data_IF_372943052893
#
_entry.id   IF_372943052893
#
_cell.length_a   1.000
_cell.length_b   1.000
_cell.length_c   1.000
_cell.angle_alpha   90.00
_cell.angle_beta   90.00
_cell.angle_gamma   90.00
#
_symmetry.space_group_name_H-M   'P 1'
#
loop_
_entity.id
_entity.type
_entity.pdbx_description
1 polymer ?
#
# COMPACT_ATOMS: atom_id res chain seq x y z
N UNK A 1 11.97 7.50 40.48
CA UNK A 1 11.71 6.59 39.28
C UNK A 1 11.57 6.88 38.25
N UNK A 2 11.99 6.59 37.32
CA UNK A 2 11.99 6.98 35.78
C UNK A 2 10.69 6.38 35.43
N UNK A 3 9.75 6.79 34.28
CA UNK A 3 8.66 6.68 33.69
C UNK A 3 9.05 6.51 32.41
N UNK A 4 8.33 5.77 31.02
CA UNK A 4 8.56 5.61 30.00
C UNK A 4 7.49 6.72 29.57
N UNK A 5 8.10 7.60 28.50
CA UNK A 5 7.22 7.98 27.91
C UNK A 5 7.21 7.89 26.49
N UNK A 6 6.13 7.85 26.15
CA UNK A 6 5.54 7.28 24.38
C UNK A 6 5.87 8.39 23.08
N UNK A 7 6.66 9.30 23.37
CA UNK A 7 7.50 10.13 22.59
C UNK A 7 8.84 9.53 22.40
N UNK A 8 9.59 9.29 23.46
CA UNK A 8 10.38 9.13 23.50
C UNK A 8 10.97 7.26 23.45
N UNK A 9 10.28 7.00 22.98
CA UNK A 9 9.99 5.20 22.60
C UNK A 9 10.11 5.04 20.85
N UNK A 10 11.05 4.06 20.84
CA UNK A 10 11.32 3.87 19.25
C UNK A 10 10.33 2.62 18.84
N UNK A 11 10.40 2.63 17.62
CA UNK A 11 9.92 1.74 16.83
C UNK A 11 10.46 0.93 16.24
N UNK A 12 11.54 0.06 16.18
CA UNK A 12 12.67 -0.76 15.23
C UNK A 12 12.00 -1.94 14.50
N UNK A 13 12.36 -1.50 13.07
CA UNK A 13 11.86 -2.90 12.30
C UNK A 13 12.59 -3.77 11.48
N UNK A 14 12.55 -5.42 10.80
CA UNK A 14 13.85 -5.63 10.53
C UNK A 14 13.42 -7.10 9.63
N UNK A 15 13.59 -7.07 8.43
CA UNK A 15 13.34 -8.47 7.63
C UNK A 15 14.37 -9.55 7.99
N UNK A 16 13.64 -10.76 8.80
CA UNK A 16 14.41 -11.83 9.12
C UNK A 16 14.84 -12.33 8.06
N UNK A 17 16.13 -13.20 7.86
CA UNK A 17 16.80 -14.27 6.72
C UNK A 17 15.56 -15.42 6.91
N UNK A 18 15.11 -15.83 7.90
CA UNK A 18 14.17 -17.14 7.91
C UNK A 18 13.20 -16.84 8.96
N UNK A 19 12.30 -17.70 9.34
CA UNK A 19 11.34 -18.07 10.47
C UNK A 19 11.88 -18.09 11.53
N UNK A 20 11.87 -18.12 12.66
CA UNK A 20 12.33 -18.72 13.86
C UNK A 20 13.94 -17.99 14.18
N UNK A 21 14.18 -17.00 13.54
CA UNK A 21 15.95 -16.60 13.51
C UNK A 21 15.36 -15.01 13.64
N UNK A 22 16.01 -14.38 14.82
CA UNK A 22 15.72 -12.45 14.60
C UNK A 22 16.60 -12.18 13.50
N UNK A 23 15.91 -10.57 12.85
CA UNK A 23 16.52 -10.08 12.17
C UNK A 23 17.85 -9.71 12.46
N UNK A 24 19.03 -9.44 11.44
CA UNK A 24 20.61 -9.17 11.39
C UNK A 24 20.68 -8.07 12.78
N UNK A 25 21.08 -7.40 13.29
CA UNK A 25 21.21 -6.70 14.49
C UNK A 25 21.08 -5.45 13.51
N UNK A 26 22.36 -5.48 12.38
CA UNK A 26 22.17 -4.06 11.52
C UNK A 26 21.03 -3.75 10.71
N UNK A 27 20.35 -4.73 10.47
CA UNK A 27 19.22 -3.81 9.37
C UNK A 27 18.16 -3.48 10.18
N UNK A 28 17.91 -3.04 11.59
CA UNK A 28 16.82 -2.09 12.03
C UNK A 28 16.75 -1.12 11.23
N UNK A 29 15.51 -0.25 10.84
CA UNK A 29 14.71 0.85 10.37
C UNK A 29 13.75 1.39 11.54
N UNK A 30 13.65 2.49 11.55
CA UNK A 30 12.97 3.30 12.54
C UNK A 30 11.70 3.59 11.69
N UNK A 31 10.90 3.24 12.37
CA UNK A 31 9.24 3.10 11.91
C UNK A 31 8.87 4.77 12.55
N UNK A 32 8.28 5.89 11.70
CA UNK A 32 7.79 6.72 12.58
C UNK A 32 5.94 6.36 12.37
N UNK A 33 5.65 6.45 13.71
CA UNK A 33 4.08 6.52 14.37
C UNK A 33 3.38 7.43 14.93
N UNK A 34 1.70 7.29 14.82
CA UNK A 34 1.19 8.04 15.33
C UNK A 34 1.02 7.25 16.58
N UNK A 35 0.31 6.09 16.48
CA UNK A 35 0.56 5.43 17.52
C UNK A 35 0.91 3.86 17.15
N UNK A 36 2.04 2.96 17.95
CA UNK A 36 2.29 1.50 18.01
C UNK A 36 1.84 0.55 18.96
N UNK A 37 1.41 -0.71 19.37
CA UNK A 37 0.55 -1.61 20.26
C UNK A 37 1.64 -2.95 19.25
N UNK A 38 2.54 -3.29 20.26
CA UNK A 38 2.80 -4.79 20.11
C UNK A 38 2.55 -5.24 21.59
N UNK A 39 1.98 -6.53 21.49
CA UNK A 39 1.35 -7.39 22.95
C UNK A 39 1.44 -8.52 22.85
N UNK A 40 1.78 -9.21 23.80
CA UNK A 40 2.00 -10.69 23.88
C UNK A 40 0.40 -11.50 24.82
N UNK A 41 -0.35 -12.20 23.63
CA UNK A 41 -1.43 -12.80 24.03
C UNK A 41 -1.12 -14.06 24.75
N UNK A 42 -2.36 -14.71 25.41
CA UNK A 42 -2.39 -15.87 25.43
C UNK A 42 -4.09 -16.16 25.39
N UNK A 43 -4.20 -17.62 24.95
CA UNK A 43 -5.47 -17.93 25.23
C UNK A 43 -5.72 -18.50 26.51
N UNK A 44 -6.84 -17.81 27.18
CA UNK A 44 -7.65 -18.28 28.80
C UNK A 44 -8.15 -19.35 28.95
N UNK A 45 -8.19 -20.25 29.52
CA UNK A 45 -9.59 -20.95 29.87
C UNK A 45 -9.63 -21.75 31.50
N UNK A 46 -10.65 -21.43 31.56
CA UNK A 46 -11.04 -21.78 33.31
C UNK A 46 -12.05 -23.18 33.38
N UNK A 47 -11.67 -23.89 34.91
CA UNK A 47 -12.49 -25.09 34.69
C UNK A 47 -13.95 -24.32 35.07
N UNK A 48 -15.09 -25.61 34.38
CA UNK A 48 -16.28 -25.55 33.96
C UNK A 48 -17.50 -26.31 34.72
N UNK A 49 -16.02 -26.65 35.95
CA UNK A 49 -16.61 -28.01 37.36
C UNK A 49 -17.42 -27.27 38.07
N UNK A 50 -18.88 -27.40 38.28
CA UNK A 50 -19.66 -27.21 39.31
C UNK A 50 -19.17 -27.96 40.71
N UNK A 51 -18.34 -26.88 41.37
CA UNK A 51 -18.12 -27.48 42.73
C UNK A 51 -18.34 -26.50 44.17
N UNK A 52 -19.84 -27.49 44.98
CA UNK A 52 -20.02 -27.16 46.15
C UNK A 52 -19.43 -26.04 46.64
N UNK A 53 -18.30 -25.58 46.50
CA UNK A 53 -17.80 -24.00 46.61
C UNK A 53 -18.38 -22.50 46.31
N UNK A 54 -19.19 -23.24 44.96
CA UNK A 54 -19.56 -22.22 43.81
C UNK A 54 -18.49 -21.07 43.84
N UNK A 55 -17.71 -21.81 43.86
CA UNK A 55 -16.15 -20.60 43.26
C UNK A 55 -15.59 -21.49 42.05
N UNK A 56 -14.34 -20.20 41.05
CA UNK A 56 -13.64 -21.00 40.72
C UNK A 56 -12.69 -21.46 40.61
N UNK A 57 -12.02 -22.92 40.64
CA UNK A 57 -11.27 -23.79 41.13
C UNK A 57 -9.79 -23.53 40.43
N UNK A 58 -9.47 -23.09 38.87
CA UNK A 58 -8.57 -23.29 38.26
C UNK A 58 -8.47 -22.27 36.92
N UNK A 59 -7.77 -21.57 36.77
CA UNK A 59 -7.55 -20.84 35.35
C UNK A 59 -6.25 -20.80 35.04
N UNK A 60 -6.16 -21.59 33.28
CA UNK A 60 -4.77 -21.55 32.94
C UNK A 60 -4.44 -20.73 31.82
N UNK A 61 -3.30 -20.49 31.34
CA UNK A 61 -2.72 -19.80 29.93
C UNK A 61 -2.54 -20.65 29.20
N UNK A 62 -3.10 -20.79 28.01
CA UNK A 62 -2.46 -21.59 27.19
C UNK A 62 -1.49 -21.39 25.79
N UNK A 63 -1.68 -20.95 24.63
CA UNK A 63 -0.59 -20.83 23.73
C UNK A 63 -0.25 -19.24 23.84
N UNK A 64 0.95 -18.57 23.79
CA UNK A 64 1.03 -17.35 23.72
C UNK A 64 1.51 -16.96 22.19
N UNK A 65 1.00 -16.09 21.25
CA UNK A 65 1.43 -15.29 20.41
C UNK A 65 1.62 -13.73 20.45
N UNK A 66 1.92 -12.93 19.17
CA UNK A 66 2.04 -11.67 19.78
C UNK A 66 1.11 -10.81 18.46
N UNK A 67 0.60 -9.88 18.60
CA UNK A 67 0.03 -9.05 17.97
C UNK A 67 0.91 -7.70 17.91
N UNK A 68 0.81 -6.84 16.36
CA UNK A 68 1.30 -6.02 16.59
C UNK A 68 0.60 -4.75 15.52
N UNK A 69 -0.18 -3.80 15.52
CA UNK A 69 -0.37 -2.43 15.34
C UNK A 69 0.35 -1.31 14.89
N UNK A 70 0.39 -0.77 13.95
CA UNK A 70 1.37 0.59 13.62
C UNK A 70 0.25 1.72 12.74
N UNK A 71 -0.15 2.76 13.49
CA UNK A 71 -0.66 3.88 12.72
C UNK A 71 0.31 4.61 11.94
N UNK A 72 0.00 4.73 11.26
CA UNK A 72 0.79 5.61 10.31
C UNK A 72 0.51 6.44 8.98
N UNK A 73 1.48 7.75 8.92
CA UNK A 73 0.84 8.57 7.96
C UNK A 73 1.53 8.25 6.49
N UNK A 74 1.21 7.71 5.30
CA UNK A 74 1.45 7.26 4.76
C UNK A 74 2.34 7.91 3.73
N UNK A 75 3.47 7.82 3.13
CA UNK A 75 4.69 8.03 2.58
C UNK A 75 5.83 7.54 1.97
N UNK A 76 6.27 8.02 0.58
CA UNK A 76 7.63 6.90 0.02
C UNK A 76 8.47 6.38 0.36
N UNK A 77 8.44 5.42 0.47
CA UNK A 77 9.65 4.31 0.97
C UNK A 77 9.50 4.02 2.26
N UNK A 78 8.79 4.26 2.88
CA UNK A 78 8.53 4.43 4.67
C UNK A 78 8.30 2.65 4.95
N UNK A 79 6.73 2.32 3.90
CA UNK A 79 6.69 1.63 4.74
C UNK A 79 6.40 -0.04 3.51
N UNK A 80 7.43 0.50 2.47
CA UNK A 80 7.72 -0.26 1.37
C UNK A 80 7.95 -1.89 1.91
N UNK A 81 8.96 -2.16 2.48
CA UNK A 81 9.30 -3.65 2.66
C UNK A 81 7.96 -4.33 3.63
N UNK A 82 7.16 -3.32 4.17
CA UNK A 82 5.56 -3.83 4.72
C UNK A 82 4.75 -4.27 3.56
N UNK A 83 4.46 -3.47 2.75
CA UNK A 83 4.02 -3.34 1.71
C UNK A 83 4.26 -4.87 0.77
N UNK A 84 5.63 -4.85 0.27
CA UNK A 84 6.49 -5.89 -0.36
C UNK A 84 5.80 -7.33 0.25
N UNK A 85 5.53 -7.42 1.66
CA UNK A 85 5.23 -8.90 2.58
C UNK A 85 3.97 -9.40 2.09
N UNK A 86 2.89 -7.79 2.74
CA UNK A 86 1.67 -8.39 2.29
C UNK A 86 1.00 -8.40 1.12
N UNK A 87 1.59 -8.15 0.05
CA UNK A 87 1.58 -8.31 -1.81
C UNK A 87 2.53 -9.30 -2.07
N UNK A 88 3.69 -10.26 -1.20
CA UNK A 88 4.09 -11.29 -1.37
C UNK A 88 5.22 -11.49 -2.70
N UNK A 89 5.63 -10.26 -2.40
CA UNK A 89 6.20 -9.74 -3.86
C UNK A 89 7.67 -8.52 -3.48
N UNK A 90 8.89 -8.49 -3.50
CA UNK A 90 9.58 -7.37 -3.66
C UNK A 90 9.15 -6.51 -5.10
N UNK A 91 9.59 -4.94 -4.51
CA UNK A 91 9.58 -3.94 -5.43
C UNK A 91 10.54 -4.09 -6.73
N UNK A 92 9.90 -4.26 -7.68
CA UNK A 92 10.65 -4.19 -9.12
C UNK A 92 10.90 -3.07 -9.91
N UNK A 93 11.09 -2.72 -11.11
CA UNK A 93 11.70 -1.42 -11.43
C UNK A 93 10.64 -1.35 -12.55
N UNK A 94 9.71 -0.55 -12.66
CA UNK A 94 8.33 0.11 -13.50
C UNK A 94 8.94 -0.33 -15.10
N UNK A 95 8.37 0.05 -16.12
CA UNK A 95 8.41 0.27 -17.34
C UNK A 95 9.44 1.25 -17.99
N UNK A 96 10.12 0.89 -18.70
CA UNK A 96 11.34 1.75 -19.50
C UNK A 96 10.74 1.37 -21.11
N UNK A 97 10.41 2.37 -21.97
CA UNK A 97 10.85 3.04 -23.11
C UNK A 97 12.04 3.85 -23.54
N UNK A 98 13.37 3.32 -24.14
CA UNK A 98 14.22 3.84 -24.03
C UNK A 98 14.18 5.41 -25.30
N UNK A 99 15.45 6.06 -25.60
CA UNK A 99 14.81 6.55 -26.71
C UNK A 99 14.72 6.64 -27.89
N UNK A 100 13.62 7.00 -27.97
CA UNK A 100 12.97 6.90 -29.07
C UNK A 100 12.10 7.95 -30.10
N UNK A 101 12.51 8.03 -31.64
CA UNK A 101 12.04 9.34 -31.89
C UNK A 101 10.56 9.08 -32.87
N UNK A 102 9.53 8.12 -32.54
CA UNK A 102 8.74 7.73 -33.00
C UNK A 102 7.77 8.21 -32.52
N UNK A 103 7.95 8.71 -31.31
CA UNK A 103 6.72 8.91 -30.09
C UNK A 103 6.43 10.53 -30.37
N UNK A 104 5.26 10.69 -30.83
CA UNK A 104 4.89 11.88 -30.31
C UNK A 104 3.89 12.61 -29.08
N UNK A 105 3.69 13.44 -28.63
CA UNK A 105 2.59 13.86 -27.98
C UNK A 105 1.24 14.61 -28.21
N UNK A 106 0.25 14.40 -27.84
CA UNK A 106 -1.11 14.69 -28.37
C UNK A 106 -1.39 15.23 -26.76
N UNK A 107 -3.24 16.15 -26.39
CA UNK A 107 -3.50 16.09 -25.82
C UNK A 107 -3.84 15.78 -24.44
N UNK A 108 -4.05 14.10 -25.00
CA UNK A 108 -4.26 13.13 -23.99
C UNK A 108 -3.68 12.35 -23.99
N UNK A 109 -2.02 12.30 -23.90
CA UNK A 109 -1.25 11.32 -24.36
C UNK A 109 -0.15 10.85 -25.29
N UNK A 110 0.41 10.26 -25.08
CA UNK A 110 1.56 9.61 -25.97
C UNK A 110 1.00 8.97 -27.12
N UNK A 111 1.41 8.97 -28.33
CA UNK A 111 1.20 8.01 -29.34
C UNK A 111 2.76 7.42 -30.40
N UNK A 112 2.53 5.90 -30.79
CA UNK A 112 3.79 6.09 -31.41
C UNK A 112 3.48 5.30 -32.52
N UNK A 113 3.93 5.27 -33.65
CA UNK A 113 4.16 4.92 -34.99
C UNK A 113 4.94 3.34 -34.78
N UNK A 114 6.10 2.51 -33.92
CA UNK A 114 6.09 1.60 -33.98
C UNK A 114 6.65 1.35 -32.18
N UNK A 115 6.67 -0.26 -32.30
CA UNK A 115 7.00 -0.51 -30.84
C UNK A 115 5.84 -1.02 -29.89
N UNK A 116 5.87 -1.09 -28.68
CA UNK A 116 4.53 -1.53 -27.61
C UNK A 116 5.03 -0.96 -26.25
N UNK A 117 4.05 0.03 -26.07
CA UNK A 117 4.68 0.43 -24.31
C UNK A 117 3.93 -0.81 -23.50
N UNK A 118 2.94 -1.58 -23.77
CA UNK A 118 2.65 -2.91 -22.58
C UNK A 118 4.12 -3.94 -22.95
N UNK A 119 4.96 -4.06 -24.16
CA UNK A 119 5.96 -4.92 -24.17
C UNK A 119 7.43 -4.08 -23.37
N UNK A 120 7.37 -2.86 -23.49
CA UNK A 120 8.13 -1.72 -22.54
C UNK A 120 8.15 -1.57 -21.32
N UNK A 121 6.89 -2.59 -20.60
CA UNK A 121 6.33 -2.63 -19.24
C UNK A 121 5.03 -1.80 -18.24
N UNK A 122 5.16 -0.74 -19.77
CA UNK A 122 3.86 0.40 -19.06
C UNK A 122 2.72 -0.18 -18.64
N UNK A 123 1.84 0.07 -17.31
CA UNK A 123 0.62 -0.54 -17.04
C UNK A 123 -0.53 0.63 -16.70
N UNK A 124 -1.50 0.74 -16.69
CA UNK A 124 -2.60 1.64 -16.81
C UNK A 124 -2.79 1.69 -15.18
N UNK A 125 -2.85 2.99 -14.25
CA UNK A 125 -3.02 3.23 -12.79
C UNK A 125 -1.49 3.04 -12.30
N UNK A 126 -0.14 3.60 -12.80
CA UNK A 126 0.75 3.61 -13.03
C UNK A 126 1.44 5.55 -13.08
N UNK A 127 2.51 5.68 -12.81
CA UNK A 127 3.18 7.02 -12.99
C UNK A 127 4.03 7.19 -13.97
N UNK A 128 4.37 7.87 -14.82
CA UNK A 128 5.62 7.84 -15.93
C UNK A 128 5.97 9.18 -16.01
N UNK A 129 7.51 9.22 -16.20
CA UNK A 129 8.01 10.24 -16.46
C UNK A 129 8.58 10.39 -17.90
N UNK A 130 8.27 11.43 -18.43
CA UNK A 130 8.92 11.94 -20.02
C UNK A 130 9.81 12.53 -20.19
N UNK A 131 10.59 12.16 -20.93
CA UNK A 131 12.09 12.95 -20.84
C UNK A 131 12.40 13.02 -22.86
N UNK A 132 13.62 13.90 -23.47
CA UNK A 132 13.55 13.68 -24.31
C UNK A 132 12.71 14.73 -25.13
N UNK A 133 11.58 15.31 -25.21
CA UNK A 133 10.85 16.31 -26.29
C UNK A 133 12.14 17.67 -26.19
N UNK A 134 12.04 17.91 -27.55
CA UNK A 134 12.64 19.41 -27.63
C UNK A 134 11.50 20.46 -28.25
N UNK A 135 12.62 21.83 -28.63
CA UNK A 135 11.27 22.97 -29.14
C UNK A 135 10.13 23.15 -28.10
N UNK A 136 9.01 22.78 -29.18
CA UNK A 136 7.69 23.32 -28.19
C UNK A 136 7.22 21.90 -27.60
N UNK A 137 7.79 21.13 -27.48
CA UNK A 137 7.60 19.89 -26.50
C UNK A 137 8.08 19.70 -25.39
N UNK A 138 8.86 20.65 -24.84
CA UNK A 138 9.84 20.78 -23.84
C UNK A 138 9.42 21.04 -22.20
N UNK A 139 7.96 21.39 -22.41
CA UNK A 139 6.93 21.39 -21.27
C UNK A 139 6.33 20.16 -20.52
N UNK A 140 6.70 19.11 -21.71
CA UNK A 140 6.08 17.72 -21.25
C UNK A 140 7.22 16.85 -20.28
N UNK A 141 8.44 17.49 -20.61
CA UNK A 141 9.83 16.65 -19.82
C UNK A 141 9.86 16.88 -18.35
N UNK A 142 9.72 16.05 -17.45
CA UNK A 142 10.34 15.78 -16.22
C UNK A 142 9.17 16.32 -15.03
N UNK A 143 7.98 16.02 -15.52
CA UNK A 143 6.63 15.68 -14.40
C UNK A 143 5.86 14.79 -14.61
N UNK A 144 5.37 14.24 -13.26
CA UNK A 144 4.56 12.75 -13.32
C UNK A 144 3.20 12.88 -13.82
N UNK A 145 3.65 12.34 -15.04
CA UNK A 145 2.13 11.74 -15.23
C UNK A 145 1.76 10.66 -15.10
N UNK A 146 0.15 10.40 -14.78
CA UNK A 146 -0.63 9.51 -14.42
C UNK A 146 -1.06 9.07 -15.70
N UNK A 147 -0.50 7.87 -16.03
CA UNK A 147 -1.65 6.68 -16.45
C UNK A 147 -2.66 6.26 -16.49
N UNK A 148 -4.02 7.12 -17.01
CA UNK A 148 -4.96 6.01 -17.03
C UNK A 148 -5.52 4.79 -18.61
N UNK A 149 -4.55 4.38 -19.24
CA UNK A 149 -5.22 3.46 -20.20
C UNK A 149 -3.73 3.74 -21.49
N UNK A 150 -3.37 2.28 -21.26
CA UNK A 150 -2.07 2.00 -22.22
C UNK A 150 -2.47 0.77 -23.43
N UNK A 151 -2.08 1.15 -24.16
CA UNK A 151 -2.30 0.46 -25.33
C UNK A 151 -0.83 0.25 -26.34
N UNK A 152 -0.78 -0.69 -27.13
CA UNK A 152 0.75 -0.75 -27.17
C UNK A 152 1.70 0.23 -28.45
N UNK A 153 0.48 1.06 -29.22
CA UNK A 153 0.64 2.59 -29.43
C UNK A 153 0.49 3.48 -29.06
N UNK A 154 -0.60 3.76 -27.65
CA UNK A 154 -0.76 4.73 -27.28
C UNK A 154 -0.91 4.42 -25.82
N UNK A 155 -0.50 5.56 -24.81
CA UNK A 155 -0.37 5.73 -23.61
C UNK A 155 -1.32 7.07 -22.98
N UNK A 156 -2.08 7.07 -22.72
CA UNK A 156 -2.96 8.11 -22.12
C UNK A 156 -3.37 8.07 -20.80
N UNK A 157 -3.57 9.80 -20.37
CA UNK A 157 -3.36 9.91 -18.85
C UNK A 157 -3.02 11.81 -18.97
N UNK A 158 -2.55 12.09 -17.63
CA UNK A 158 -2.65 12.96 -17.39
C UNK A 158 -1.51 13.58 -16.44
N UNK A 159 -0.96 14.99 -16.73
CA UNK A 159 0.26 15.81 -15.64
C UNK A 159 -0.37 15.44 -14.46
N UNK A 160 0.25 14.92 -12.81
CA UNK A 160 -0.44 15.45 -11.89
C UNK A 160 -0.18 17.06 -10.87
N UNK A 161 0.52 17.77 -11.66
CA UNK A 161 0.55 19.25 -10.87
C UNK A 161 -0.55 19.85 -12.07
N UNK A 162 -1.46 19.89 -12.24
CA UNK A 162 -2.42 20.26 -13.26
C UNK A 162 -1.90 20.64 -14.20
N UNK A 163 -0.82 20.61 -15.04
CA UNK A 163 -0.47 21.48 -16.31
C UNK A 163 -0.97 20.71 -17.61
N UNK A 164 -1.58 20.97 -18.66
CA UNK A 164 -1.95 20.62 -19.52
C UNK A 164 -0.30 19.91 -20.59
N UNK A 165 -0.84 18.79 -21.31
CA UNK A 165 0.43 18.17 -22.15
C UNK A 165 0.53 19.18 -23.59
N UNK A 166 1.52 19.55 -23.99
CA UNK A 166 1.62 20.28 -25.36
C UNK A 166 1.39 19.01 -26.54
N UNK A 167 1.32 19.44 -27.15
CA UNK A 167 0.97 18.88 -28.43
C UNK A 167 2.24 19.03 -29.19
N UNK A 168 3.28 17.43 -29.72
CA UNK A 168 4.43 17.64 -30.49
C UNK A 168 4.25 16.34 -31.13
N UNK A 169 4.60 16.60 -32.76
CA UNK A 169 5.06 15.37 -33.86
C UNK A 169 6.38 14.63 -33.72
N UNK A 170 6.02 13.30 -33.85
CA UNK A 170 7.15 12.87 -33.45
C UNK A 170 8.52 13.14 -34.26
N UNK A 171 9.96 12.75 -33.97
CA UNK A 171 11.08 13.16 -34.02
C UNK A 171 12.32 13.70 -33.20
N UNK A 172 11.56 14.01 -31.99
CA UNK A 172 12.76 13.87 -31.07
C UNK A 172 12.74 12.53 -30.32
N UNK A 173 14.38 12.30 -29.23
CA UNK A 173 14.52 11.43 -28.63
C UNK A 173 13.73 11.46 -27.48
N UNK A 174 12.62 11.05 -27.45
CA UNK A 174 11.60 10.66 -26.14
C UNK A 174 11.69 9.40 -25.54
N UNK A 175 11.71 9.53 -23.84
CA UNK A 175 11.90 8.36 -23.30
C UNK A 175 10.89 8.13 -22.05
N UNK A 176 10.58 7.52 -22.14
CA UNK A 176 9.34 7.22 -20.93
C UNK A 176 9.75 6.42 -19.52
N UNK A 177 9.40 6.81 -18.74
CA UNK A 177 10.57 5.54 -17.67
C UNK A 177 9.15 5.74 -16.66
N UNK A 178 8.66 4.62 -15.68
CA UNK A 178 7.66 4.42 -14.55
C UNK A 178 9.27 5.32 -13.48
N UNK A 179 9.37 6.36 -12.36
CA UNK A 179 9.92 6.54 -11.37
C UNK A 179 9.79 5.40 -10.79
N UNK A 180 10.81 5.13 -9.72
CA UNK A 180 11.09 4.14 -8.81
C UNK A 180 10.77 2.79 -9.07
N UNK A 181 9.97 2.11 -8.44
CA UNK A 181 9.79 0.64 -8.19
C UNK A 181 8.27 0.69 -8.26
N UNK A 182 7.71 -0.95 -8.22
CA UNK A 182 6.32 -1.40 -8.24
C UNK A 182 6.34 -2.83 -7.37
N UNK A 183 5.07 -2.71 -7.05
CA UNK A 183 4.90 -4.72 -6.44
C UNK A 183 3.57 -4.46 -6.59
N UNK A 184 3.04 -6.04 -6.55
CA UNK A 184 1.95 -6.57 -6.43
C UNK A 184 1.84 -8.32 -6.55
N UNK A 185 0.54 -8.34 -6.40
CA UNK A 185 0.46 -10.09 -5.64
C UNK A 185 0.53 -10.69 -6.87
N UNK A 186 1.90 -11.59 -7.11
CA UNK A 186 2.03 -12.20 -8.36
C UNK A 186 0.98 -13.59 -8.60
N UNK A 187 1.54 -14.23 -9.41
CA UNK A 187 0.51 -15.71 -9.84
C UNK A 187 0.75 -17.15 -9.13
N UNK A 188 2.31 -16.85 -9.46
CA UNK A 188 3.62 -17.87 -8.75
C UNK A 188 4.75 -16.96 -8.30
N UNK A 189 5.50 -17.84 -7.45
CA UNK A 189 6.72 -17.15 -6.62
C UNK A 189 6.62 -16.28 -5.76
N UNK A 190 5.27 -16.53 -4.74
CA UNK A 190 5.15 -15.57 -3.67
C UNK A 190 6.43 -15.94 -2.47
N UNK A 191 6.45 -14.74 -1.95
CA UNK A 191 7.45 -14.11 -0.86
C UNK A 191 6.74 -14.74 0.54
N UNK A 192 7.40 -15.08 0.98
CA UNK A 192 6.98 -15.06 3.18
C UNK A 192 7.88 -14.59 3.94
N UNK A 193 7.53 -13.52 3.60
CA UNK A 193 8.44 -12.48 4.89
C UNK A 193 8.16 -12.14 5.85
N UNK A 194 8.92 -12.71 7.09
CA UNK A 194 9.15 -12.81 8.62
C UNK A 194 9.78 -11.20 9.18
N UNK A 195 9.13 -10.50 9.98
CA UNK A 195 9.71 -8.97 10.52
C UNK A 195 10.06 -9.60 12.09
N UNK A 196 11.14 -8.94 12.55
CA UNK A 196 11.55 -8.50 14.02
C UNK A 196 11.25 -7.51 14.23
N UNK A 197 10.16 -6.85 14.94
CA UNK A 197 10.03 -5.87 15.60
C UNK A 197 10.72 -5.47 16.96
N UNK A 198 11.27 -4.47 17.07
CA UNK A 198 11.69 -3.81 18.69
C UNK A 198 10.93 -3.25 19.11
N UNK A 199 10.12 -2.38 20.01
CA UNK A 199 9.42 -1.58 21.02
C UNK A 199 11.29 -1.25 22.07
N UNK A 200 11.64 -0.07 21.76
CA UNK A 200 12.70 0.56 22.56
C UNK A 200 12.36 1.46 23.47
N UNK A 201 12.39 1.78 24.83
CA UNK A 201 12.05 2.70 25.65
C UNK A 201 13.62 2.79 26.21
N UNK A 202 14.30 4.02 25.77
CA UNK A 202 15.64 4.05 26.00
C UNK A 202 16.00 4.68 27.94
N UNK A 203 14.77 5.44 27.63
CA UNK A 203 14.61 6.25 28.93
C UNK A 203 14.50 5.06 30.64
N UNK A 204 14.16 3.99 30.18
CA UNK A 204 14.06 3.35 31.30
C UNK A 204 14.69 2.08 30.93
N UNK A 205 15.46 2.03 29.96
CA UNK A 205 16.17 0.49 29.51
C UNK A 205 15.46 -0.77 29.38
N UNK A 206 14.24 -0.48 29.13
CA UNK A 206 13.43 -1.17 28.65
C UNK A 206 13.04 -1.86 27.01
N UNK A 207 13.95 -2.88 26.52
CA UNK A 207 13.69 -3.12 25.18
C UNK A 207 12.92 -4.75 25.14
N UNK A 208 11.55 -4.73 23.70
CA UNK A 208 11.04 -5.96 23.70
C UNK A 208 11.22 -6.20 22.06
N UNK A 209 11.63 -7.79 22.08
CA UNK A 209 11.35 -7.86 20.52
C UNK A 209 10.89 -8.66 20.60
N UNK A 210 9.71 -8.76 19.37
CA UNK A 210 9.00 -9.58 18.79
C UNK A 210 9.28 -10.18 17.79
N UNK A 211 9.30 -11.30 17.36
CA UNK A 211 9.87 -12.25 16.54
C UNK A 211 9.33 -12.70 15.83
N UNK A 212 9.23 -13.26 14.59
CA UNK A 212 8.17 -14.28 13.38
C UNK A 212 7.06 -13.10 13.41
N UNK A 213 7.00 -11.94 12.97
CA UNK A 213 6.00 -11.15 13.03
C UNK A 213 5.84 -11.03 11.08
N UNK A 214 4.23 -11.17 10.78
CA UNK A 214 4.24 -11.64 9.30
C UNK A 214 3.38 -10.39 9.06
N UNK A 215 3.11 -9.73 8.24
CA UNK A 215 2.34 -8.61 8.22
C UNK A 215 0.99 -8.81 7.34
N UNK A 216 -0.12 -8.75 8.21
CA UNK A 216 -1.30 -9.37 7.90
C UNK A 216 -2.13 -8.50 7.48
N UNK A 217 -2.52 -6.91 7.25
CA UNK A 217 -3.36 -6.05 6.91
C UNK A 217 -2.92 -4.85 6.77
N UNK A 218 -3.21 -3.99 6.00
CA UNK A 218 -3.02 -2.63 5.65
C UNK A 218 -4.72 -2.25 5.26
N UNK A 219 -4.68 -0.85 6.16
CA UNK A 219 -5.59 -0.14 5.87
C UNK A 219 -4.94 1.35 5.36
N UNK A 220 -5.48 1.77 4.39
CA UNK A 220 -5.50 3.03 3.90
C UNK A 220 -6.46 4.16 3.63
N UNK A 221 -6.66 4.93 4.29
CA UNK A 221 -7.64 6.20 4.43
C UNK A 221 -7.46 7.36 3.72
N UNK A 222 -8.01 7.96 2.89
CA UNK A 222 -7.56 9.14 2.03
C UNK A 222 -8.48 10.32 2.42
N UNK A 223 -8.74 11.57 2.72
CA UNK A 223 -9.12 11.89 2.93
C UNK A 223 -9.24 13.39 2.24
N UNK A 224 -9.92 14.35 1.88
CA UNK A 224 -9.75 15.55 1.05
C UNK A 224 -9.05 16.71 1.91
N UNK A 225 -9.36 16.68 3.18
CA UNK A 225 -8.53 18.09 3.91
C UNK A 225 -7.57 16.75 5.26
N UNK A 226 -6.93 15.87 5.12
CA UNK A 226 -6.51 15.03 5.56
C UNK A 226 -5.15 14.68 4.97
N UNK A 227 -3.79 14.52 6.27
CA UNK A 227 -2.88 13.54 5.79
C UNK A 227 -3.70 11.89 5.74
N UNK A 228 -3.15 11.37 4.65
CA UNK A 228 -3.15 10.53 4.47
C UNK A 228 -2.86 8.93 5.20
N UNK A 229 -3.91 8.11 5.94
CA UNK A 229 -2.91 7.51 7.08
C UNK A 229 -2.84 5.93 6.44
N UNK A 230 -1.84 5.74 6.88
CA UNK A 230 -1.53 3.97 6.14
C UNK A 230 -1.09 3.19 7.47
N UNK A 231 -2.27 2.19 8.00
CA UNK A 231 -2.20 1.55 9.29
C UNK A 231 -1.59 -0.30 8.73
N UNK A 232 -0.87 -0.97 9.53
CA UNK A 232 -0.23 -2.30 9.59
C UNK A 232 -0.65 -2.98 10.62
N UNK A 233 -1.52 -4.01 10.60
CA UNK A 233 -1.57 -5.13 11.63
C UNK A 233 -0.54 -6.07 11.58
N UNK A 234 -0.01 -6.38 12.11
CA UNK A 234 1.51 -7.84 12.29
C UNK A 234 0.80 -8.56 13.17
N UNK A 235 0.94 -9.96 12.80
CA UNK A 235 0.99 -11.09 13.78
C UNK A 235 2.16 -12.06 14.03
N UNK A 236 2.65 -12.38 14.75
CA UNK A 236 3.58 -13.14 14.99
C UNK A 236 3.63 -14.13 16.66
N UNK A 237 4.70 -14.67 16.38
CA UNK A 237 4.76 -16.01 17.69
C UNK A 237 5.28 -16.06 18.78
N UNK A 238 6.52 -14.76 19.20
CA UNK A 238 6.94 -14.96 20.19
C UNK A 238 7.27 -13.20 20.48
N UNK A 239 7.51 -13.15 22.02
CA UNK A 239 8.09 -12.22 22.46
C UNK A 239 9.40 -12.64 22.96
N UNK A 240 10.59 -12.07 22.86
CA UNK A 240 11.81 -12.65 23.27
C UNK A 240 12.14 -11.94 24.61
N UNK A 241 13.20 -12.40 25.70
CA UNK A 241 13.24 -11.49 26.65
C UNK A 241 13.57 -10.60 26.78
N UNK A 242 12.68 -9.57 27.17
CA UNK A 242 12.68 -8.38 28.16
C UNK A 242 14.68 -8.06 28.23
N UNK A 243 15.13 -6.60 27.73
CA UNK A 243 16.72 -6.71 27.60
C UNK A 243 16.96 -4.97 28.21
N UNK A 244 17.95 -4.86 28.65
CA UNK A 244 18.35 -3.59 28.99
C UNK A 244 18.96 -2.78 27.79
N UNK A 245 19.78 -3.39 26.74
CA UNK A 245 20.08 -3.24 25.39
C UNK A 245 19.59 -2.92 24.40
N UNK A 246 19.29 -2.24 23.45
CA UNK A 246 18.52 -2.54 22.37
C UNK A 246 19.43 -3.23 21.47
N UNK A 247 18.74 -4.37 21.22
CA UNK A 247 19.04 -5.38 19.89
C UNK A 247 19.24 -4.55 19.03
N UNK A 248 18.69 -3.72 18.58
CA UNK A 248 18.94 -2.69 17.13
C UNK A 248 19.77 -1.57 17.86
N UNK A 249 20.45 -1.46 17.96
CA UNK A 249 21.71 -0.34 19.19
C UNK A 249 21.59 0.74 17.90
N UNK A 250 21.94 0.58 16.46
CA UNK A 250 21.97 1.84 15.54
C UNK A 250 21.17 1.31 14.21
N UNK A 251 19.74 1.91 14.50
CA UNK A 251 18.67 1.76 13.71
C UNK A 251 19.09 2.43 12.42
N UNK A 252 18.95 2.50 11.34
CA UNK A 252 18.80 3.17 9.60
C UNK A 252 17.49 4.09 10.07
N UNK A 253 17.66 5.47 9.98
CA UNK A 253 16.14 7.00 9.63
C UNK A 253 15.70 6.24 9.17
N UNK A 254 14.49 6.94 9.30
CA UNK A 254 13.31 6.70 8.31
C UNK A 254 13.16 7.46 7.37
N UNK A 255 12.84 7.59 6.53
CA UNK A 255 12.87 8.20 5.04
C UNK A 255 12.37 9.38 4.92
N UNK A 256 12.90 10.81 4.74
CA UNK A 256 12.91 12.14 5.13
C UNK A 256 11.72 12.20 3.45
N UNK A 257 10.65 11.64 3.43
CA UNK A 257 9.91 11.94 1.94
C UNK A 257 8.46 12.77 2.74
N UNK A 258 8.19 13.74 1.68
CA UNK A 258 7.08 13.86 1.96
C UNK A 258 5.50 13.09 2.10
N UNK A 259 4.48 14.03 3.29
CA UNK A 259 3.29 13.07 3.67
C UNK A 259 2.26 13.28 2.20
N UNK A 260 1.52 12.20 2.15
CA UNK A 260 0.12 12.33 1.23
C UNK A 260 -0.73 13.03 1.46
N UNK A 261 -1.73 14.03 1.13
CA UNK A 261 -2.75 14.36 1.26
C UNK A 261 -4.14 14.45 0.11
N UNK A 262 -5.17 14.55 0.53
CA UNK A 262 -6.05 14.14 -0.79
C UNK A 262 -6.20 15.25 -1.51
N UNK A 263 -5.61 16.47 -1.31
CA UNK A 263 -5.37 17.80 -1.84
C UNK A 263 -4.72 17.87 -3.37
N UNK A 264 -3.68 16.37 -3.07
CA UNK A 264 -2.74 16.02 -4.26
C UNK A 264 -2.80 15.04 -4.98
N UNK A 265 -4.20 14.35 -4.78
CA UNK A 265 -4.80 13.02 -5.22
C UNK A 265 -5.50 12.79 -6.35
N UNK A 266 -5.36 12.01 -7.38
CA UNK A 266 -5.97 11.66 -8.30
C UNK A 266 -6.77 10.24 -8.46
N UNK A 267 -8.16 10.62 -8.29
CA UNK A 267 -8.73 9.25 -8.70
C UNK A 267 -9.13 8.90 -10.08
N UNK A 268 -9.07 7.51 -10.30
CA UNK A 268 -9.56 6.90 -12.03
C UNK A 268 -10.06 6.13 -12.14
N UNK A 269 -11.66 6.08 -12.38
CA UNK A 269 -12.80 5.23 -12.42
C UNK A 269 -12.90 4.34 -13.50
N UNK A 270 -12.54 3.41 -14.44
CA UNK A 270 -12.94 2.80 -15.68
C UNK A 270 -12.37 3.80 -16.70
N UNK A 271 -10.85 4.35 -16.44
CA UNK A 271 -10.05 5.02 -17.12
C UNK A 271 -10.54 6.29 -17.22
N UNK A 272 -11.24 6.87 -16.51
CA UNK A 272 -11.70 8.33 -16.74
C UNK A 272 -11.23 9.21 -15.47
N UNK A 273 -10.64 9.88 -15.58
CA UNK A 273 -9.82 10.56 -14.10
C UNK A 273 -11.18 11.64 -13.67
N UNK A 274 -11.11 11.44 -12.04
CA UNK A 274 -12.76 11.62 -11.48
C UNK A 274 -11.87 13.30 -10.61
N UNK A 275 -12.49 14.45 -11.43
CA UNK A 275 -11.95 15.50 -10.95
C UNK A 275 -12.58 15.67 -9.19
N UNK A 276 -14.00 14.80 -8.76
CA UNK A 276 -14.90 15.08 -8.04
C UNK A 276 -14.73 14.14 -6.94
N UNK A 277 -13.81 13.48 -6.52
CA UNK A 277 -13.32 12.66 -5.50
C UNK A 277 -13.57 12.90 -4.43
N UNK A 278 -14.58 12.44 -3.16
CA UNK A 278 -14.88 13.44 -1.44
C UNK A 278 -13.45 12.50 -0.97
N UNK A 279 -12.83 11.18 -1.48
CA UNK A 279 -12.13 10.07 -0.42
C UNK A 279 -12.29 9.14 -0.77
N UNK A 280 -11.31 8.25 0.03
CA UNK A 280 -11.20 6.89 -0.77
C UNK A 280 -10.35 5.81 0.63
N UNK A 281 -11.08 4.49 1.08
CA UNK A 281 -10.22 3.90 1.58
C UNK A 281 -10.11 2.75 0.27
N UNK A 282 -8.94 1.60 1.38
CA UNK A 282 -8.33 0.81 0.98
C UNK A 282 -8.31 -0.06 2.44
N UNK A 283 -8.56 -1.22 2.16
CA UNK A 283 -8.12 -2.64 2.80
C UNK A 283 -7.62 -3.69 1.92
N UNK A 284 -6.34 -4.04 2.79
CA UNK A 284 -5.97 -5.48 1.51
C UNK A 284 -5.33 -6.02 3.05
N UNK A 285 -6.04 -7.15 3.38
CA UNK A 285 -5.78 -8.33 4.06
C UNK A 285 -5.31 -9.69 3.64
N UNK A 286 -3.74 -10.16 3.74
CA UNK A 286 -3.32 -11.33 3.85
C UNK A 286 -3.80 -12.26 4.50
N UNK A 287 -4.87 -12.45 5.50
CA UNK A 287 -5.40 -13.54 6.06
C UNK A 287 -4.16 -14.33 6.85
N UNK A 288 -3.59 -13.82 7.43
CA UNK A 288 -2.45 -14.31 8.45
C UNK A 288 -3.39 -14.98 9.64
N UNK A 289 -2.88 -16.37 10.38
CA UNK A 289 -3.52 -16.82 11.01
C UNK A 289 -2.65 -17.46 11.79
N UNK A 290 -2.46 -17.39 13.02
CA UNK A 290 -1.37 -17.97 14.38
C UNK A 290 -1.80 -19.45 14.55
N UNK A 291 -1.99 -20.18 14.51
CA UNK A 291 -2.39 -21.22 15.03
C UNK A 291 -1.81 -21.95 16.18
N UNK A 292 -2.46 -22.34 17.17
CA UNK A 292 -1.57 -22.83 18.66
C UNK A 292 -1.80 -24.95 18.33
N UNK A 293 -0.56 -24.91 18.81
CA UNK A 293 -0.38 -26.31 18.84
C UNK A 293 -0.12 -27.11 20.31
N UNK A 294 -0.64 -28.42 20.64
CA UNK A 294 -0.84 -28.81 21.63
C UNK A 294 1.33 -29.13 22.40
N UNK A 295 0.95 -29.33 23.18
CA UNK A 295 2.33 -29.57 23.81
C UNK A 295 3.16 -28.24 23.72
N UNK A 296 3.01 -27.08 22.78
CA UNK A 296 4.02 -25.90 23.07
C UNK A 296 3.43 -24.73 23.84
N UNK A 297 4.78 -24.12 24.32
CA UNK A 297 4.08 -22.92 24.71
C UNK A 297 3.72 -21.41 24.14
N UNK A 298 4.30 -21.43 22.76
CA UNK A 298 4.16 -20.50 21.76
C UNK A 298 3.30 -21.17 20.80
N UNK A 299 2.82 -19.91 19.96
CA UNK A 299 2.71 -20.81 18.62
C UNK A 299 3.57 -20.82 17.53
N UNK A 300 3.43 -22.20 16.95
CA UNK A 300 4.25 -22.88 16.39
C UNK A 300 3.95 -22.85 14.86
N UNK A 301 2.82 -22.82 14.59
CA UNK A 301 2.69 -22.28 12.94
C UNK A 301 1.87 -20.88 12.54
N UNK A 302 2.53 -20.26 12.09
CA UNK A 302 1.72 -19.46 11.31
C UNK A 302 0.99 -20.10 9.59
N UNK A 303 0.02 -18.93 9.02
CA UNK A 303 -0.43 -19.53 7.97
C UNK A 303 -1.08 -18.80 7.38
N UNK A 304 -1.26 -18.41 5.60
CA UNK A 304 -2.01 -17.10 5.18
C UNK A 304 -2.83 -17.56 4.53
N UNK A 305 -3.95 -17.15 4.23
CA UNK A 305 -5.09 -16.92 3.49
C UNK A 305 -4.75 -16.41 2.39
N UNK A 306 -5.41 -15.70 1.23
CA UNK A 306 -6.01 -15.16 -0.17
C UNK A 306 -5.73 -13.14 0.38
N UNK A 307 -4.83 -12.95 -0.36
CA UNK A 307 -4.98 -11.28 -0.40
C UNK A 307 -5.96 -10.78 -1.02
N UNK A 308 -7.40 -10.58 0.18
CA UNK A 308 -8.07 -9.66 -0.28
C UNK A 308 -8.32 -8.34 -0.22
N UNK A 309 -8.76 -7.58 -1.49
CA UNK A 309 -9.06 -5.79 -1.42
C UNK A 309 -10.52 -6.11 -1.43
N UNK A 310 -10.74 -4.49 -0.41
CA UNK A 310 -12.06 -3.47 -0.08
C UNK A 310 -12.03 -2.57 0.00
N UNK A 311 -12.88 -1.96 -0.58
CA UNK A 311 -12.63 -0.31 0.43
C UNK A 311 -13.95 0.65 -0.41
N UNK A 312 -13.59 1.72 -0.38
CA UNK A 312 -15.03 2.64 -0.37
C UNK A 312 -14.48 3.91 -1.40
N UNK A 313 -14.68 4.51 -1.87
CA UNK A 313 -14.73 5.53 -2.79
C UNK A 313 -16.14 6.57 -2.63
N UNK A 314 -15.48 7.62 -2.50
CA UNK A 314 -17.02 8.54 -2.30
C UNK A 314 -16.84 9.91 -3.51
N UNK A 315 -18.08 10.26 -4.44
CA UNK A 315 -17.96 11.07 -5.40
C UNK A 315 -19.41 11.94 -5.60
N UNK A 316 -18.88 13.41 -5.65
CA UNK A 316 -20.20 14.19 -5.81
C UNK A 316 -21.18 13.80 -7.06
N UNK A 317 -22.07 13.41 -6.81
CA UNK A 317 -23.47 13.26 -7.60
C UNK A 317 -23.46 13.60 -9.12
N UNK A 318 -22.54 13.27 -10.12
CA UNK A 318 -23.39 14.10 -11.24
C UNK A 318 -23.77 13.20 -12.21
N UNK A 319 -24.08 12.34 -12.32
CA UNK A 319 -24.87 11.51 -13.26
C UNK A 319 -25.27 9.65 -12.02
N UNK A 320 -26.13 9.10 -12.97
CA UNK A 320 -26.16 7.77 -12.20
C UNK A 320 -25.44 7.05 -12.71
N UNK A 321 -24.20 7.24 -13.42
CA UNK A 321 -23.16 5.89 -13.80
C UNK A 321 -22.71 4.63 -12.47
N UNK A 322 -22.32 5.15 -11.48
CA UNK A 322 -21.97 4.95 -10.53
C UNK A 322 -23.27 4.27 -9.86
N UNK A 323 -24.40 4.42 -9.71
CA UNK A 323 -25.31 3.44 -9.32
C UNK A 323 -25.64 2.26 -10.58
N UNK A 324 -25.96 2.76 -11.75
CA UNK A 324 -25.78 1.44 -12.30
C UNK A 324 -25.12 1.06 -12.70
N UNK A 325 -23.70 1.24 -12.46
CA UNK A 325 -22.38 0.02 -12.22
C UNK A 325 -23.04 -0.87 -11.30
N UNK A 326 -23.08 -0.10 -10.25
CA UNK A 326 -23.75 -1.00 -8.85
C UNK A 326 -24.77 -2.38 -9.20
N UNK A 327 -26.13 -1.24 -9.67
CA UNK A 327 -27.12 -2.40 -10.13
C UNK A 327 -27.13 -3.49 -11.11
N UNK A 328 -26.12 -2.90 -12.20
CA UNK A 328 -25.90 -3.87 -13.01
C UNK A 328 -24.17 -4.85 -13.04
N UNK A 329 -23.81 -4.63 -11.25
CA UNK A 329 -22.57 -5.28 -11.59
C UNK A 329 -21.46 -5.42 -12.00
N UNK A 330 -21.48 -4.22 -12.86
CA UNK A 330 -20.45 -4.07 -13.65
C UNK A 330 -18.71 -4.10 -13.24
N UNK A 331 -18.05 -4.86 -13.89
CA UNK A 331 -16.63 -4.81 -13.04
C UNK A 331 -15.69 -3.81 -14.23
N UNK A 332 -14.84 -2.67 -13.28
CA UNK A 332 -14.60 -1.50 -13.77
C UNK A 332 -13.20 -1.36 -13.40
N UNK A 333 -12.23 -1.33 -14.10
CA UNK A 333 -10.51 -0.47 -13.08
C UNK A 333 -10.77 0.86 -12.80
N UNK A 334 -9.93 0.64 -11.24
CA UNK A 334 -9.89 1.83 -10.23
C UNK A 334 -8.22 1.85 -10.24
N UNK A 335 -7.79 3.33 -10.45
CA UNK A 335 -6.41 3.91 -9.89
C UNK A 335 -6.48 4.83 -8.98
N UNK A 336 -5.45 5.00 -8.35
CA UNK A 336 -4.99 6.32 -7.66
C UNK A 336 -3.72 6.41 -7.38
N UNK A 337 -3.69 7.61 -7.46
CA UNK A 337 -2.36 8.36 -7.70
C UNK A 337 -2.30 9.77 -6.27
N UNK A 338 -1.08 9.04 -5.47
CA UNK A 338 -1.33 10.68 -4.57
C UNK A 338 0.34 10.78 -4.24
N UNK A 339 0.51 11.94 -4.63
CA UNK A 339 1.42 12.99 -4.64
C UNK A 339 1.66 13.81 -2.93
N UNK A 340 3.11 14.04 -3.15
CA UNK A 340 3.32 14.92 -1.84
C UNK A 340 3.66 15.84 -1.64
N UNK A 341 3.54 16.62 -3.15
CA UNK A 341 3.40 17.94 -3.37
C UNK A 341 2.94 18.61 -4.64
N UNK A 342 2.70 19.72 -5.48
CA UNK A 342 2.13 19.66 -6.20
C UNK A 342 3.71 20.28 -7.17
N UNK A 343 4.73 19.63 -6.96
CA UNK A 343 6.16 20.14 -7.64
C UNK A 343 5.73 18.90 -8.77
N UNK A 344 6.42 19.19 -9.90
CA UNK A 344 6.76 18.77 -10.90
C UNK A 344 7.45 17.15 -10.99
N UNK A 345 8.15 16.60 -10.22
CA UNK A 345 8.65 15.98 -9.78
C UNK A 345 8.76 15.47 -8.24
N UNK A 346 7.69 15.48 -7.70
CA UNK A 346 7.31 15.48 -6.54
C UNK A 346 7.25 13.74 -6.17
N UNK A 347 7.58 13.35 -4.77
CA UNK A 347 7.53 11.90 -4.94
C UNK A 347 5.79 11.39 -4.94
N UNK A 348 5.34 10.34 -5.36
CA UNK A 348 3.89 9.66 -5.59
C UNK A 348 4.02 8.25 -5.49
N UNK A 349 3.13 7.71 -4.56
CA UNK A 349 2.46 6.43 -4.73
C UNK A 349 1.27 6.08 -5.34
N UNK A 350 1.19 5.13 -6.31
CA UNK A 350 -0.12 4.97 -7.07
C UNK A 350 -0.15 3.52 -6.50
N UNK A 351 -1.59 3.37 -6.62
CA UNK A 351 -2.66 1.94 -6.60
C UNK A 351 -3.44 1.68 -7.49
N UNK A 352 -3.23 0.61 -8.29
CA UNK A 352 -4.08 0.07 -9.32
C UNK A 352 -4.71 -0.98 -8.79
N UNK A 353 -6.37 -1.07 -9.99
CA UNK A 353 -6.65 -2.09 -8.99
C UNK A 353 -7.29 -2.91 -10.84
N UNK A 354 -7.11 -3.43 -11.11
CA UNK A 354 -7.95 -3.46 -12.59
C UNK A 354 -8.88 -4.10 -12.78
N UNK A 355 -9.76 -4.46 -11.62
CA UNK A 355 -11.23 -5.21 -11.72
C UNK A 355 -10.93 -5.04 -10.18
N UNK A 356 -12.41 -4.08 -10.22
CA UNK A 356 -13.35 -4.38 -9.13
C UNK A 356 -15.02 -4.16 -9.29
N UNK A 357 -15.27 -4.81 -8.00
CA UNK A 357 -16.88 -4.21 -8.49
C UNK A 357 -17.45 -3.99 -7.36
N UNK A 358 -18.66 -3.13 -7.42
CA UNK A 358 -19.44 -2.13 -6.57
C UNK A 358 -20.14 -2.94 -6.23
N UNK A 359 -20.48 -2.86 -4.80
CA UNK A 359 -21.05 -3.77 -4.19
C UNK A 359 -21.96 -2.99 -3.15
N UNK A 360 -21.89 -1.81 -3.38
CA UNK A 360 -23.18 -0.58 -2.66
C UNK A 360 -22.80 0.49 -3.20
N UNK A 361 -23.63 1.31 -3.41
CA UNK A 361 -23.69 2.50 -3.85
C UNK A 361 -25.00 3.50 -2.81
N UNK A 362 -24.52 4.11 -1.89
CA UNK A 362 -25.34 5.08 -0.98
C UNK A 362 -25.76 6.54 -1.31
N UNK A 363 -26.25 7.46 -1.63
CA UNK A 363 -26.16 8.69 -2.17
C UNK A 363 -26.77 9.22 -0.79
N UNK A 364 -26.51 10.41 -0.05
CA UNK A 364 -26.90 11.29 0.65
C UNK A 364 -27.35 12.31 0.14
N UNK A 365 -28.46 12.43 1.01
CA UNK A 365 -29.07 13.95 0.49
C UNK A 365 -29.57 14.56 2.11
N UNK A 366 -28.81 14.60 2.44
CA UNK A 366 -28.40 15.70 3.76
C UNK A 366 -27.83 17.02 2.86
N UNK A 367 -28.46 18.52 3.63
CA UNK A 367 -28.20 19.76 2.99
C UNK A 367 -26.74 20.30 2.63
N UNK A 368 -26.84 19.83 1.62
CA UNK A 368 -25.45 19.75 1.01
C UNK A 368 -25.42 19.16 -0.76
N UNK A 369 -24.34 19.45 -1.11
CA UNK A 369 -23.93 18.54 -2.45
C UNK A 369 -24.21 17.43 -2.29
N UNK A 370 -25.43 16.66 -2.94
CA UNK A 370 -25.22 14.87 -2.89
C UNK A 370 -24.23 14.69 -3.48
N UNK A 371 -23.90 13.49 -2.01
CA UNK A 371 -22.68 12.51 -2.42
C UNK A 371 -23.02 11.10 -2.36
N UNK A 372 -21.88 10.14 -3.92
CA UNK A 372 -22.41 8.91 -3.91
C UNK A 372 -21.29 8.17 -2.57
N UNK A 373 -21.54 6.90 -1.94
CA UNK A 373 -20.80 6.43 -1.57
C UNK A 373 -20.28 5.05 -2.39
N UNK A 374 -19.23 4.57 -2.67
CA UNK A 374 -19.14 3.27 -3.55
C UNK A 374 -18.45 2.60 -2.71
N UNK A 375 -19.15 1.67 -2.49
CA UNK A 375 -17.96 0.68 -1.70
C UNK A 375 -17.60 -0.85 -2.51
N UNK A 376 -16.74 -1.32 -2.39
CA UNK A 376 -16.33 -2.10 -3.71
C UNK A 376 -15.16 -3.08 -2.80
N UNK A 377 -15.46 -4.37 -3.99
CA UNK A 377 -14.85 -5.35 -3.55
C UNK A 377 -13.66 -5.50 -5.03
N UNK A 378 -12.50 -5.75 -4.25
CA UNK A 378 -11.40 -6.10 -5.40
C UNK A 378 -11.02 -7.45 -5.89
N UNK A 379 -11.19 -7.31 -7.48
CA UNK A 379 -11.42 -9.40 -7.78
C UNK A 379 -9.58 -9.33 -8.45
N UNK A 380 -9.29 -10.43 -8.51
CA UNK A 380 -7.89 -10.70 -9.40
C UNK A 380 -8.32 -10.67 -10.70
N UNK A 381 -7.42 -9.44 -12.00
CA UNK A 381 -7.82 -9.21 -13.25
C UNK A 381 -7.45 -10.66 -13.91
N UNK A 382 -8.31 -10.96 -14.85
CA UNK A 382 -8.33 -11.88 -15.55
C UNK A 382 -8.59 -12.22 -17.06
N UNK A 383 -8.56 -10.67 -17.45
CA UNK A 383 -8.84 -10.17 -18.55
C UNK A 383 -7.63 -10.10 -19.97
N UNK A 384 -7.50 -10.25 -20.81
CA UNK A 384 -6.39 -10.98 -22.03
C UNK A 384 -5.62 -9.38 -22.07
N UNK A 385 -6.09 -8.25 -21.90
CA UNK A 385 -5.51 -7.27 -22.15
C UNK A 385 -4.26 -6.84 -21.00
N UNK A 386 -2.96 -6.68 -21.61
CA UNK A 386 -1.92 -6.40 -20.80
C UNK A 386 -1.72 -4.86 -20.22
N UNK A 387 -2.85 -4.17 -20.14
CA UNK A 387 -2.55 -2.51 -19.64
C UNK A 387 -3.05 -2.86 -18.45
N UNK A 388 -3.82 -3.98 -17.52
CA UNK A 388 -3.35 -4.36 -16.12
C UNK A 388 -2.85 -5.52 -15.74
N UNK A 389 -1.78 -5.25 -14.81
CA UNK A 389 -1.54 -6.47 -14.02
C UNK A 389 -2.22 -7.44 -13.55
N UNK A 390 -2.07 -8.98 -13.83
CA UNK A 390 -2.63 -10.19 -13.27
C UNK A 390 -2.95 -10.66 -11.91
N UNK A 391 -3.09 -9.32 -11.12
CA UNK A 391 -3.28 -9.14 -9.52
C UNK A 391 -4.31 -8.88 -9.16
N UNK A 392 -4.66 -9.04 -7.87
CA UNK A 392 -5.67 -7.71 -7.23
C UNK A 392 -5.49 -6.40 -7.08
N UNK A 393 -4.22 -6.13 -6.02
CA UNK A 393 -3.71 -4.77 -6.50
C UNK A 393 -2.41 -4.83 -7.20
N UNK A 394 -1.72 -3.31 -7.03
CA UNK A 394 -0.31 -3.11 -7.84
C UNK A 394 -0.10 -1.78 -6.94
N UNK A 395 0.96 -1.51 -6.60
CA UNK A 395 1.37 -0.41 -6.04
C UNK A 395 2.85 -0.06 -6.74
N UNK A 396 2.58 1.19 -6.82
CA UNK A 396 4.49 1.80 -7.28
C UNK A 396 4.42 2.91 -6.21
N UNK A 397 5.46 3.03 -6.28
CA UNK A 397 6.20 3.75 -5.17
C UNK A 397 7.92 4.60 -6.48
N UNK A 398 7.51 5.80 -5.98
CA UNK A 398 8.17 6.79 -7.13
C UNK A 398 9.84 6.70 -5.94
N UNK A 399 10.06 6.72 -4.34
CA UNK A 399 11.21 6.80 -4.17
C UNK A 399 12.37 4.95 -3.78
N UNK A 400 11.77 4.39 -4.88
CA UNK A 400 12.14 3.27 -4.59
C UNK A 400 13.09 2.67 -5.81
#
# INVERSE_FOLDING_TARGET
>A
MTTANGIDSLLVIAKQPAEGMKALAASGKLYPRVTATFDTDADKYSSAEIDPSQQQSDTRLGNFRTSGAIKGEASCGTYAPLLAALLRRDFTAGGLTTAQNTIAATTTGLTRSAGSFLADGHRAGSVVRIGGFLTAGLANNGKNFFVTAVTATKLTGQFMNGSAMTAKAEGDPVTVTAPGKRSFTPLTGHTTDWFTAEVQDPGIAVNRCFIDQLVSKVDLSVQPNGITSMDFTLMGKLEGETTPAAYFAAPSATPGTGKFSGATAILSVAGIPSQICTGMSLSLDGQVKIDPVIGSKFATAASRGKVIGSGQFTVLMQDSAYIDYFKQEVELPLAYAMAASTAPLSEVMTIAMGRIKITSAKVDDGEKNKIVTCAFDVLRYQGTDAQHEATTVSFQDSSL
#
